data_IF_397441592904
#
_entry.id   IF_397441592904
#
_cell.length_a   1.000
_cell.length_b   1.000
_cell.length_c   1.000
_cell.angle_alpha   90.00
_cell.angle_beta   90.00
_cell.angle_gamma   90.00
#
_symmetry.space_group_name_H-M   'P 1'
#
loop_
_entity.id
_entity.type
_entity.pdbx_description
1 polymer ?
#
# COMPACT_ATOMS: atom_id res chain seq x y z
N UNK A 1 21.24 -3.35 0.02
CA UNK A 1 22.36 -4.16 -0.42
C UNK A 1 22.57 -4.22 0.91
N UNK A 2 22.71 -6.09 1.15
CA UNK A 2 22.99 -6.67 2.39
C UNK A 2 24.53 -7.34 1.81
N UNK A 3 25.34 -7.28 3.19
CA UNK A 3 26.87 -8.01 2.52
C UNK A 3 26.20 -9.45 3.83
N UNK A 4 26.94 -10.10 3.21
CA UNK A 4 26.91 -11.54 3.96
C UNK A 4 28.48 -11.46 4.86
N UNK A 5 28.73 -11.86 5.90
CA UNK A 5 29.77 -12.49 6.44
C UNK A 5 30.08 -13.80 5.84
N UNK A 6 31.59 -14.12 6.06
CA UNK A 6 32.02 -15.51 4.86
C UNK A 6 32.20 -16.40 6.52
N UNK A 7 31.42 -17.09 6.29
CA UNK A 7 32.17 -18.22 7.45
C UNK A 7 31.20 -18.68 8.79
N UNK A 8 30.01 -19.73 8.79
CA UNK A 8 29.27 -20.04 9.72
C UNK A 8 27.59 -20.57 9.24
N UNK A 9 27.76 -21.77 9.81
CA UNK A 9 26.56 -22.60 9.91
C UNK A 9 24.93 -21.28 9.29
N UNK A 10 24.82 -21.23 8.13
CA UNK A 10 23.76 -20.75 8.10
C UNK A 10 22.16 -21.21 8.46
N UNK A 11 22.17 -21.24 9.43
CA UNK A 11 20.73 -21.97 9.83
C UNK A 11 19.65 -21.20 9.30
N UNK A 12 19.25 -21.73 7.83
CA UNK A 12 17.87 -21.07 7.46
C UNK A 12 17.05 -21.08 8.46
N UNK A 13 16.27 -20.30 9.16
CA UNK A 13 15.42 -20.37 10.00
C UNK A 13 14.03 -20.60 9.75
N UNK A 14 13.23 -21.64 9.71
CA UNK A 14 11.97 -22.03 10.22
C UNK A 14 10.78 -21.64 9.94
N UNK A 15 10.96 -20.31 10.09
CA UNK A 15 10.08 -19.26 10.43
C UNK A 15 8.64 -19.88 8.98
N UNK A 16 7.63 -20.55 9.60
CA UNK A 16 6.10 -20.26 8.40
C UNK A 16 6.10 -18.79 8.98
N UNK A 17 5.50 -18.13 7.80
CA UNK A 17 4.65 -16.76 7.25
C UNK A 17 3.62 -17.33 7.21
N UNK A 18 2.10 -17.03 7.85
CA UNK A 18 1.21 -16.99 7.61
C UNK A 18 0.38 -15.74 7.73
N UNK A 19 -0.77 -16.21 6.81
CA UNK A 19 -1.67 -14.77 5.46
C UNK A 19 -2.93 -14.93 6.15
N UNK A 20 -3.82 -13.85 6.06
CA UNK A 20 -5.25 -14.18 5.92
C UNK A 20 -5.38 -12.56 5.06
N UNK A 21 -6.25 -13.09 4.18
CA UNK A 21 -7.12 -12.15 3.66
C UNK A 21 -8.31 -11.19 4.18
N UNK A 22 -7.73 -9.75 4.80
CA UNK A 22 -9.06 -8.92 5.23
C UNK A 22 -9.78 -8.38 3.96
N UNK A 23 -10.63 -8.97 3.91
CA UNK A 23 -11.65 -8.42 2.73
C UNK A 23 -12.10 -6.90 2.79
N UNK A 24 -12.11 -5.83 2.35
CA UNK A 24 -12.78 -4.34 2.56
C UNK A 24 -11.59 -3.94 3.63
N UNK A 25 -10.53 -4.28 3.35
CA UNK A 25 -9.51 -3.55 4.40
C UNK A 25 -9.67 -2.32 4.29
N UNK A 26 -9.69 -1.37 2.72
CA UNK A 26 -9.69 -0.22 2.22
C UNK A 26 -10.75 0.64 2.99
N UNK A 27 -11.07 1.71 3.98
CA UNK A 27 -12.16 2.68 3.98
C UNK A 27 -11.75 3.93 3.43
N UNK A 28 -12.59 3.32 1.65
CA UNK A 28 -12.68 4.44 0.81
C UNK A 28 -13.81 5.64 0.87
N UNK A 29 -13.13 6.70 0.54
CA UNK A 29 -14.55 8.27 0.33
C UNK A 29 -15.47 7.62 -0.38
N UNK A 30 -16.88 8.23 0.18
CA UNK A 30 -18.34 7.75 -0.27
C UNK A 30 -17.96 7.58 -2.19
N UNK A 31 -18.40 7.12 -2.86
CA UNK A 31 -18.34 7.50 -3.89
C UNK A 31 -16.94 7.30 -4.98
N UNK A 32 -15.99 6.92 -4.12
CA UNK A 32 -15.11 6.42 -4.65
C UNK A 32 -14.98 5.38 -5.07
N UNK A 33 -14.16 5.49 -6.24
CA UNK A 33 -13.67 3.21 -6.62
C UNK A 33 -12.51 3.35 -6.88
N UNK A 34 -11.61 2.41 -7.18
CA UNK A 34 -10.33 1.96 -8.08
C UNK A 34 -10.75 1.80 -9.39
N UNK A 35 -9.98 1.96 -10.15
CA UNK A 35 -10.22 1.47 -11.83
C UNK A 35 -9.77 0.26 -12.44
N UNK A 36 -7.86 0.67 -11.99
CA UNK A 36 -6.89 -0.23 -12.04
C UNK A 36 -5.88 -0.23 -11.09
N UNK A 37 -5.63 -0.90 -10.08
CA UNK A 37 -4.43 -1.14 -9.29
C UNK A 37 -3.25 -1.69 -10.25
N UNK A 38 -1.73 -0.71 -10.40
CA UNK A 38 -1.20 -1.10 -11.00
C UNK A 38 -0.40 -1.17 -10.33
N UNK A 39 -0.03 -0.84 -8.92
CA UNK A 39 0.89 -1.03 -8.20
C UNK A 39 0.49 -0.62 -6.42
N UNK A 40 0.95 -1.24 -5.38
CA UNK A 40 1.22 -0.80 -4.01
C UNK A 40 2.52 -1.00 -3.34
N UNK A 41 2.62 -0.17 -2.48
CA UNK A 41 3.96 0.25 -1.72
C UNK A 41 3.46 0.72 -0.06
N UNK A 42 4.49 0.42 0.66
CA UNK A 42 4.24 0.75 2.56
C UNK A 42 5.84 1.51 2.48
N UNK A 43 5.00 2.20 3.18
CA UNK A 43 6.46 3.18 4.36
C UNK A 43 6.31 2.86 5.38
N UNK A 44 7.97 3.37 6.26
CA UNK A 44 8.26 2.48 7.60
C UNK A 44 7.21 3.16 8.29
N UNK A 45 6.21 3.90 7.78
CA UNK A 45 4.85 4.24 9.13
C UNK A 45 3.55 3.31 9.08
N UNK A 46 3.54 2.31 8.02
CA UNK A 46 2.74 0.93 7.68
C UNK A 46 1.68 2.14 6.81
N UNK A 47 1.66 2.96 6.26
CA UNK A 47 1.25 3.82 5.47
C UNK A 47 1.13 2.66 3.98
N UNK A 48 -0.17 2.63 3.47
CA UNK A 48 -0.05 1.77 2.36
C UNK A 48 -0.59 2.55 1.28
N UNK A 49 0.16 2.97 0.10
CA UNK A 49 0.07 3.52 -1.09
C UNK A 49 -0.46 2.90 -2.36
N UNK A 50 -1.57 3.42 -3.03
CA UNK A 50 -2.37 2.70 -3.72
C UNK A 50 -1.96 3.37 -5.20
N UNK A 51 -1.34 2.93 -6.11
CA UNK A 51 -1.68 3.67 -7.09
C UNK A 51 -2.26 2.87 -8.48
N UNK A 52 -3.06 3.84 -9.06
CA UNK A 52 -4.26 3.13 -9.71
C UNK A 52 -4.77 4.23 -11.03
N UNK A 53 -5.05 3.84 -11.92
CA UNK A 53 -5.74 4.62 -13.02
C UNK A 53 -6.68 5.80 -13.06
N UNK A 54 -7.33 5.75 -12.08
CA UNK A 54 -9.07 6.69 -11.47
C UNK A 54 -8.78 7.87 -11.63
N UNK A 55 -9.54 8.62 -11.29
CA UNK A 55 -9.58 9.90 -10.91
C UNK A 55 -8.62 10.39 -9.86
N UNK A 56 -8.10 9.37 -8.93
CA UNK A 56 -7.21 9.58 -8.09
C UNK A 56 -6.28 8.84 -8.32
N UNK A 57 -4.88 9.22 -8.67
CA UNK A 57 -4.50 8.23 -9.07
C UNK A 57 -3.34 7.59 -8.22
N UNK A 58 -2.93 8.40 -7.31
CA UNK A 58 -2.21 7.66 -6.04
C UNK A 58 -3.77 7.79 -4.67
N UNK A 59 -3.56 6.70 -3.77
CA UNK A 59 -4.39 6.90 -2.96
C UNK A 59 -3.29 6.12 -1.87
N UNK A 60 -3.74 7.21 -0.53
CA UNK A 60 -2.59 6.84 0.88
C UNK A 60 -3.68 6.10 1.88
N UNK A 61 -3.07 5.09 2.46
CA UNK A 61 -4.03 4.72 3.53
C UNK A 61 -3.22 4.30 4.59
N UNK A 62 -3.65 4.32 6.28
CA UNK A 62 -2.90 3.95 7.15
C UNK A 62 -3.09 1.97 6.96
N UNK A 63 -2.27 1.87 7.73
CA UNK A 63 -2.23 0.02 8.57
C UNK A 63 -3.50 -0.36 8.51
N UNK A 64 -4.72 0.67 9.31
CA UNK A 64 -5.83 -0.27 9.79
C UNK A 64 -6.91 0.09 7.81
N UNK A 65 -6.21 0.49 7.26
CA UNK A 65 -6.93 1.04 6.12
C UNK A 65 -7.94 2.48 5.55
N UNK A 66 -7.99 2.71 6.63
CA UNK A 66 -8.84 4.13 6.76
C UNK A 66 -7.42 5.41 6.28
N UNK A 67 -8.68 6.27 5.06
CA UNK A 67 -7.87 6.96 4.32
C UNK A 67 -7.10 7.65 4.72
N UNK A 68 -5.97 8.83 4.35
CA UNK A 68 -5.25 9.50 4.43
C UNK A 68 -5.20 10.98 3.61
N UNK A 69 -4.57 10.40 2.33
CA UNK A 69 -4.47 11.34 1.56
C UNK A 69 -5.01 10.71 0.09
N UNK A 70 -4.84 11.90 -0.95
CA UNK A 70 -4.67 11.32 -2.45
C UNK A 70 -4.09 12.03 -3.33
N UNK A 71 -3.36 12.36 -4.03
CA UNK A 71 -2.80 12.76 -5.52
C UNK A 71 -4.03 13.03 -6.58
N UNK A 72 -4.27 14.14 -7.06
CA UNK A 72 -5.58 14.38 -8.13
C UNK A 72 -4.67 15.21 -9.10
N UNK A 73 -4.60 15.12 -9.68
CA UNK A 73 -4.18 15.80 -11.07
C UNK A 73 -5.26 17.25 -10.77
N UNK A 74 -4.59 18.87 -11.14
CA UNK A 74 -5.69 20.15 -11.19
C UNK A 74 -6.46 19.92 -12.35
N UNK A 75 -7.82 20.27 -12.17
CA UNK A 75 -8.61 19.74 -13.06
C UNK A 75 -9.19 18.75 -13.09
N UNK A 76 -9.56 17.84 -12.72
CA UNK A 76 -9.83 16.60 -12.47
C UNK A 76 -10.64 15.93 -11.05
N UNK A 77 -10.52 16.81 -10.12
CA UNK A 77 -11.60 16.83 -8.99
C UNK A 77 -12.15 18.03 -8.48
N UNK A 78 -12.74 17.63 -7.46
CA UNK A 78 -13.72 19.48 -6.98
C UNK A 78 -12.31 20.43 -6.71
N UNK A 79 -12.68 21.20 -7.26
CA UNK A 79 -11.00 22.26 -6.56
C UNK A 79 -11.47 22.54 -5.63
N UNK A 80 -10.06 22.84 -5.30
CA UNK A 80 -9.78 23.42 -3.84
C UNK A 80 -10.24 25.17 -3.97
#
# INVERSE_FOLDING_TARGET
>A
MCRTPAGGDMALGQHRIEYEVIEGWEQMPEGWAFVEVAGVACDSQDRVYVFNRGTHPMIVFDKEGKFLNAWAEPGRGPGR
#
